data_IF_559705132206
#
_entry.id   IF_559705132206
#
_cell.length_a   1.000
_cell.length_b   1.000
_cell.length_c   1.000
_cell.angle_alpha   90.00
_cell.angle_beta   90.00
_cell.angle_gamma   90.00
#
_symmetry.space_group_name_H-M   'P 1'
#
loop_
_entity.id
_entity.type
_entity.pdbx_description
1 polymer ?
#
# COMPACT_ATOMS: atom_id res chain seq x y z
N UNK A 1 3.85 -34.65 -12.76
CA UNK A 1 4.67 -34.76 -11.84
C UNK A 1 4.51 -33.75 -10.86
N UNK A 2 4.37 -34.40 -9.41
CA UNK A 2 4.44 -33.26 -8.22
C UNK A 2 5.23 -32.81 -7.96
N UNK A 3 5.37 -31.42 -7.76
CA UNK A 3 6.56 -30.53 -6.99
C UNK A 3 5.86 -29.31 -6.40
N UNK A 4 5.09 -30.00 -5.33
CA UNK A 4 5.69 -29.23 -3.90
C UNK A 4 5.96 -30.34 -3.48
N UNK A 5 7.50 -30.41 -2.97
CA UNK A 5 8.31 -30.96 -2.05
C UNK A 5 7.48 -32.14 -1.59
N UNK A 6 7.52 -33.33 -2.05
CA UNK A 6 6.70 -34.57 -1.96
C UNK A 6 6.53 -34.80 -0.06
N UNK A 7 7.19 -34.04 0.89
CA UNK A 7 6.90 -34.15 2.07
C UNK A 7 5.88 -33.16 2.83
N UNK A 8 5.78 -31.83 2.04
CA UNK A 8 5.10 -30.69 2.91
C UNK A 8 3.70 -30.82 2.62
N UNK A 9 3.38 -32.10 1.25
CA UNK A 9 2.03 -32.04 0.97
C UNK A 9 1.41 -33.09 1.39
N UNK A 10 2.18 -34.10 2.29
CA UNK A 10 1.23 -35.46 2.59
C UNK A 10 1.08 -34.90 3.64
N UNK A 11 0.66 -34.62 4.52
CA UNK A 11 0.31 -34.02 6.18
C UNK A 11 -1.03 -33.68 5.23
N UNK A 12 -0.89 -32.76 4.73
CA UNK A 12 -2.56 -32.33 3.94
C UNK A 12 -3.14 -33.34 3.33
N UNK A 13 -2.63 -33.92 2.17
CA UNK A 13 -3.55 -34.75 1.82
C UNK A 13 -4.35 -36.13 2.63
N UNK A 14 -3.51 -36.61 3.74
CA UNK A 14 -3.69 -37.09 4.97
C UNK A 14 -4.74 -37.19 5.71
N UNK A 15 -4.57 -35.67 6.04
CA UNK A 15 -5.29 -34.83 7.51
C UNK A 15 -6.44 -33.88 6.71
N UNK A 16 -6.46 -33.44 6.17
CA UNK A 16 -7.37 -32.69 5.47
C UNK A 16 -8.18 -33.38 4.60
N UNK A 17 -9.69 -33.18 4.45
CA UNK A 17 -10.90 -33.51 3.70
C UNK A 17 -11.56 -32.36 3.19
N UNK A 18 -10.95 -31.22 2.87
CA UNK A 18 -11.65 -29.98 2.53
C UNK A 18 -10.96 -29.25 1.70
N UNK A 19 -11.36 -28.11 0.97
CA UNK A 19 -10.76 -27.28 0.23
C UNK A 19 -9.25 -27.28 -0.40
N UNK A 20 -8.18 -27.50 0.79
CA UNK A 20 -6.96 -27.71 1.33
C UNK A 20 -6.74 -29.04 0.52
N UNK A 21 -6.96 -29.95 0.91
CA UNK A 21 -6.62 -31.38 0.35
C UNK A 21 -6.75 -31.30 -1.76
N UNK A 22 -8.09 -30.46 -2.24
CA UNK A 22 -8.45 -30.36 -3.08
C UNK A 22 -7.98 -29.54 -4.21
N UNK A 23 -7.10 -28.26 -3.44
CA UNK A 23 -6.47 -27.53 -4.02
C UNK A 23 -4.71 -28.33 -3.93
N UNK A 24 -4.22 -28.78 -2.87
CA UNK A 24 -3.18 -30.17 -3.41
C UNK A 24 -3.11 -30.89 -4.63
N UNK A 25 -4.50 -31.39 -4.09
CA UNK A 25 -4.91 -32.65 -5.95
C UNK A 25 -4.38 -32.25 -7.02
N UNK A 26 -5.46 -31.37 -7.17
CA UNK A 26 -5.57 -30.59 -8.35
C UNK A 26 -4.70 -30.24 -9.57
N UNK A 27 -3.48 -29.99 -8.89
CA UNK A 27 -2.46 -29.70 -9.95
C UNK A 27 -2.35 -28.75 -10.99
N UNK A 28 -3.12 -27.92 -10.96
CA UNK A 28 -3.75 -26.85 -12.50
C UNK A 28 -3.38 -25.55 -11.30
N UNK A 29 -3.38 -25.16 -10.45
CA UNK A 29 -3.57 -24.29 -9.53
C UNK A 29 -2.23 -23.81 -9.10
N UNK A 30 -2.15 -22.37 -9.00
CA UNK A 30 -0.35 -21.41 -8.67
C UNK A 30 0.37 -22.18 -7.53
N UNK A 31 1.44 -22.78 -8.34
CA UNK A 31 2.28 -23.70 -7.80
C UNK A 31 2.98 -23.08 -6.64
N UNK A 32 2.59 -21.78 -6.31
CA UNK A 32 3.86 -21.21 -5.07
C UNK A 32 2.90 -21.18 -3.96
N UNK A 33 1.64 -20.56 -4.12
CA UNK A 33 0.46 -20.65 -3.50
C UNK A 33 0.20 -21.94 -2.66
N UNK A 34 0.36 -23.27 -3.62
CA UNK A 34 -0.26 -24.52 -3.54
C UNK A 34 1.31 -24.97 -2.03
N UNK A 35 2.21 -24.80 -2.64
CA UNK A 35 3.66 -25.10 -2.26
C UNK A 35 3.60 -23.93 -0.53
N UNK A 36 3.03 -22.87 -0.63
CA UNK A 36 2.72 -21.92 0.85
C UNK A 36 1.70 -22.62 1.64
N UNK A 37 0.35 -23.24 0.97
CA UNK A 37 -0.47 -23.60 2.05
C UNK A 37 0.20 -24.83 2.66
N UNK A 38 0.43 -25.90 1.69
CA UNK A 38 1.82 -27.15 2.06
C UNK A 38 2.18 -26.93 3.69
N UNK A 39 3.04 -25.73 3.37
CA UNK A 39 4.18 -25.58 4.40
C UNK A 39 3.44 -24.47 5.43
N UNK A 40 2.58 -24.42 5.41
CA UNK A 40 1.33 -24.04 6.65
C UNK A 40 1.12 -24.46 7.61
N UNK A 41 0.54 -26.11 6.49
CA UNK A 41 0.25 -27.36 7.18
C UNK A 41 0.81 -27.96 8.31
N UNK A 42 2.67 -27.62 7.63
CA UNK A 42 3.44 -28.08 8.38
C UNK A 42 3.89 -26.82 9.53
N UNK A 43 3.40 -25.99 9.78
CA UNK A 43 3.69 -25.07 10.58
C UNK A 43 3.06 -25.33 12.27
N UNK A 44 3.80 -24.74 13.44
CA UNK A 44 3.06 -24.88 14.52
C UNK A 44 2.09 -23.27 14.75
N UNK A 45 1.88 -23.01 13.82
CA UNK A 45 1.18 -21.37 14.03
C UNK A 45 -0.30 -22.00 13.47
N UNK A 46 -0.46 -23.27 12.88
CA UNK A 46 -2.06 -23.30 12.51
C UNK A 46 -2.61 -24.45 13.86
N UNK A 47 -3.77 -24.23 14.16
CA UNK A 47 -4.20 -24.78 15.47
C UNK A 47 -4.94 -26.23 14.59
N UNK A 48 -5.15 -26.38 13.38
CA UNK A 48 -5.85 -27.50 12.68
C UNK A 48 -5.89 -27.57 11.35
N UNK A 49 -5.73 -28.75 10.95
CA UNK A 49 -6.43 -28.63 9.12
C UNK A 49 -7.94 -28.38 8.94
N UNK A 50 -8.35 -28.26 10.23
CA UNK A 50 -9.97 -27.55 9.88
C UNK A 50 -10.10 -25.96 9.47
N UNK A 51 -9.18 -25.74 10.21
CA UNK A 51 -8.45 -23.69 9.68
C UNK A 51 -7.79 -23.98 8.44
N UNK A 52 -7.17 -24.65 8.28
CA UNK A 52 -6.20 -24.51 6.76
C UNK A 52 -7.20 -24.32 5.94
N UNK A 53 -8.49 -25.65 5.51
CA UNK A 53 -9.47 -25.72 4.86
C UNK A 53 -10.08 -24.59 4.97
N UNK A 54 -10.71 -23.89 5.62
CA UNK A 54 -11.41 -22.97 6.00
C UNK A 54 -10.87 -21.25 5.47
N UNK A 55 -9.75 -21.21 5.51
CA UNK A 55 -8.61 -20.28 5.17
C UNK A 55 -9.08 -20.08 3.45
N UNK A 56 -8.23 -21.81 3.58
CA UNK A 56 -8.42 -21.55 1.63
C UNK A 56 -9.58 -21.66 0.54
N UNK A 57 -10.63 -22.05 1.89
CA UNK A 57 -12.04 -21.80 1.24
C UNK A 57 -12.43 -19.91 1.11
N UNK A 58 -11.83 -19.29 1.93
CA UNK A 58 -12.57 -17.98 2.19
C UNK A 58 -11.48 -17.08 1.21
N UNK A 59 -10.33 -17.72 0.81
CA UNK A 59 -9.27 -16.66 -0.28
C UNK A 59 -9.84 -17.35 -1.99
N UNK A 60 -10.57 -18.60 -1.73
CA UNK A 60 -11.67 -19.00 -2.80
C UNK A 60 -12.71 -18.50 -3.20
N UNK A 61 -13.75 -17.76 -2.37
CA UNK A 61 -14.94 -17.15 -2.29
C UNK A 61 -14.48 -15.51 -2.14
N UNK A 62 -13.20 -15.33 -2.70
CA UNK A 62 -12.85 -13.60 -2.27
C UNK A 62 -12.91 -13.57 -3.83
N UNK A 63 -12.93 -12.27 -4.37
CA UNK A 63 -13.57 -11.25 -5.34
C UNK A 63 -12.31 -11.42 -5.94
N UNK A 64 -11.83 -11.58 -7.76
CA UNK A 64 -10.90 -11.88 -8.37
C UNK A 64 -9.76 -11.09 -7.49
N UNK A 65 -10.24 -9.56 -7.91
CA UNK A 65 -9.31 -8.42 -7.38
C UNK A 65 -8.82 -8.48 -6.00
N UNK A 66 -9.46 -9.04 -5.14
CA UNK A 66 -8.94 -9.46 -3.39
C UNK A 66 -7.85 -10.87 -3.16
N UNK A 67 -8.61 -11.88 -4.24
CA UNK A 67 -7.70 -13.22 -4.29
C UNK A 67 -6.56 -13.30 -4.20
N UNK A 68 -5.41 -12.73 -5.31
CA UNK A 68 -4.42 -12.13 -5.90
C UNK A 68 -3.64 -12.21 -4.65
N UNK A 69 -3.94 -10.49 -3.85
CA UNK A 69 -3.01 -10.24 -2.64
C UNK A 69 -3.50 -11.27 -1.38
N UNK A 70 -4.77 -11.69 -1.26
CA UNK A 70 -5.13 -13.32 -0.31
C UNK A 70 -3.58 -14.24 0.17
N UNK A 71 -3.53 -15.03 -1.65
CA UNK A 71 -2.64 -15.67 -1.86
C UNK A 71 -0.85 -15.00 -1.76
N UNK A 72 -1.12 -14.11 -1.36
CA UNK A 72 0.63 -13.28 -1.38
C UNK A 72 0.82 -12.90 -0.28
N UNK A 73 -0.31 -12.82 0.82
CA UNK A 73 -0.15 -12.94 2.07
C UNK A 73 0.08 -14.47 2.87
N UNK A 74 -0.36 -15.17 2.13
CA UNK A 74 -0.25 -16.74 2.85
C UNK A 74 1.36 -16.75 2.03
N UNK A 75 2.18 -16.43 0.68
CA UNK A 75 3.20 -16.78 -0.07
C UNK A 75 4.50 -16.35 1.00
N UNK A 76 3.90 -15.21 1.58
CA UNK A 76 4.78 -14.24 2.06
C UNK A 76 5.15 -14.81 3.57
N UNK A 77 4.13 -14.80 4.28
CA UNK A 77 4.13 -16.25 5.62
C UNK A 77 3.09 -16.77 5.62
N UNK A 78 3.48 -18.36 5.70
CA UNK A 78 2.67 -19.70 5.34
C UNK A 78 1.26 -19.55 6.33
N UNK A 79 2.29 -19.65 7.90
CA UNK A 79 1.32 -20.46 8.62
C UNK A 79 1.17 -18.94 9.39
N UNK A 80 1.45 -18.38 9.64
CA UNK A 80 0.54 -17.28 10.21
C UNK A 80 -0.09 -16.09 8.93
N UNK A 81 0.03 -16.09 7.39
CA UNK A 81 -1.40 -15.53 7.09
C UNK A 81 -2.45 -16.80 6.57
N UNK A 82 -2.59 -17.81 6.95
CA UNK A 82 -3.71 -18.93 6.82
C UNK A 82 -4.10 -18.26 8.27
N UNK A 83 -3.34 -18.30 9.51
CA UNK A 83 -3.95 -17.90 10.88
C UNK A 83 -4.84 -16.80 10.73
N UNK A 84 -3.83 -15.57 9.93
CA UNK A 84 -4.96 -14.43 10.15
C UNK A 84 -6.33 -14.44 9.30
N UNK A 85 -6.43 -14.85 7.93
CA UNK A 85 -6.99 -15.09 7.11
C UNK A 85 -8.27 -15.92 7.99
N UNK A 86 -8.16 -16.83 8.48
CA UNK A 86 -9.21 -17.55 9.49
C UNK A 86 -9.60 -17.20 10.44
N UNK A 87 -9.33 -15.84 11.00
CA UNK A 87 -9.49 -15.09 12.30
C UNK A 87 -10.89 -14.03 12.05
N UNK A 88 -10.70 -13.54 10.58
CA UNK A 88 -11.83 -12.73 10.09
C UNK A 88 -13.08 -13.67 9.73
N UNK A 89 -13.19 -14.91 10.13
CA UNK A 89 -14.52 -15.71 9.84
C UNK A 89 -14.62 -15.74 11.49
N UNK A 90 -14.03 -16.07 12.44
CA UNK A 90 -14.64 -15.75 13.93
C UNK A 90 -14.67 -14.63 14.34
N UNK A 91 -14.36 -13.94 14.20
CA UNK A 91 -14.58 -12.11 14.98
C UNK A 91 -16.11 -12.15 14.29
N UNK A 92 -16.93 -12.23 15.62
CA UNK A 92 -18.57 -11.73 15.40
C UNK A 92 -18.36 -10.03 15.19
N UNK A 93 -17.51 -9.40 15.03
CA UNK A 93 -17.54 -7.95 14.71
C UNK A 93 -17.70 -7.97 13.35
N UNK A 94 -17.94 -7.44 12.52
CA UNK A 94 -17.98 -6.77 10.99
C UNK A 94 -16.87 -6.39 10.27
N UNK A 95 -15.27 -7.44 10.59
CA UNK A 95 -14.36 -6.92 9.82
C UNK A 95 -14.12 -7.72 8.54
N UNK A 96 -14.19 -6.51 7.38
CA UNK A 96 -14.28 -7.03 6.35
C UNK A 96 -12.85 -7.51 5.75
N UNK A 97 -12.36 -8.91 5.20
CA UNK A 97 -11.75 -9.61 5.06
C UNK A 97 -11.14 -9.28 3.35
N UNK A 98 -12.19 -8.75 2.72
CA UNK A 98 -11.73 -8.08 1.41
C UNK A 98 -11.17 -6.82 1.57
N UNK A 99 -12.08 -6.04 2.60
CA UNK A 99 -11.05 -4.74 2.48
C UNK A 99 -9.83 -4.88 3.22
N UNK A 100 -9.31 -5.84 3.98
CA UNK A 100 -7.70 -5.60 4.70
C UNK A 100 -7.19 -6.51 3.52
N UNK A 101 -7.74 -7.40 2.75
CA UNK A 101 -6.45 -7.79 1.89
C UNK A 101 -6.28 -6.78 0.80
N UNK A 102 -7.40 -5.86 -0.08
CA UNK A 102 -7.18 -5.03 -1.00
C UNK A 102 -6.19 -3.68 -0.16
N UNK A 103 -6.43 -3.41 1.57
CA UNK A 103 -5.12 -2.60 1.44
C UNK A 103 -3.75 -3.57 1.52
N UNK A 104 -3.31 -4.67 2.22
CA UNK A 104 -1.76 -4.98 2.52
C UNK A 104 -1.67 -5.42 0.86
N UNK A 105 -2.59 -5.22 -0.64
CA UNK A 105 -1.76 -5.35 -1.51
C UNK A 105 -1.10 -4.56 -2.20
N UNK A 106 -1.18 -3.27 -1.09
CA UNK A 106 -0.04 -2.21 -1.60
C UNK A 106 1.69 -2.60 -0.73
N UNK A 107 1.29 -3.21 -0.10
CA UNK A 107 2.65 -3.81 0.92
C UNK A 107 3.62 -4.23 0.72
N UNK A 108 4.96 -4.09 0.71
CA UNK A 108 5.84 -5.00 0.33
C UNK A 108 5.55 -6.67 1.33
N UNK A 109 6.34 -7.55 0.91
CA UNK A 109 6.52 -8.74 1.14
C UNK A 109 6.86 -8.72 2.94
N UNK A 110 7.96 -8.54 2.78
CA UNK A 110 7.87 -8.53 4.37
C UNK A 110 7.33 -7.30 5.19
N UNK A 111 6.88 -6.57 5.01
CA UNK A 111 5.67 -5.49 5.26
C UNK A 111 4.24 -6.80 5.54
N UNK A 112 3.86 -6.95 4.20
CA UNK A 112 2.70 -8.29 4.65
C UNK A 112 2.99 -9.02 5.49
N UNK A 113 4.12 -9.91 5.34
CA UNK A 113 4.59 -10.93 7.17
C UNK A 113 4.04 -10.62 8.12
N UNK A 114 4.86 -9.12 7.88
CA UNK A 114 4.77 -8.47 9.78
C UNK A 114 3.15 -8.07 9.79
N UNK A 115 2.44 -8.28 8.85
CA UNK A 115 0.82 -8.31 9.32
C UNK A 115 0.23 -9.01 9.53
N UNK A 116 0.49 -10.07 8.54
CA UNK A 116 0.41 -11.76 8.42
C UNK A 116 0.62 -12.10 10.66
N UNK A 117 1.86 -11.62 11.14
CA UNK A 117 2.32 -12.01 12.57
C UNK A 117 1.45 -11.41 13.37
N UNK A 118 0.88 -10.14 13.14
CA UNK A 118 0.28 -9.13 14.39
C UNK A 118 -0.93 -9.82 14.28
N UNK A 119 -1.41 -10.09 13.02
CA UNK A 119 -3.13 -10.34 12.72
C UNK A 119 -3.33 -11.91 13.19
N UNK A 120 -2.63 -12.85 13.06
CA UNK A 120 -2.25 -13.69 13.68
C UNK A 120 -2.33 -14.17 15.29
N UNK A 121 -1.75 -13.07 15.90
CA UNK A 121 -1.44 -13.53 17.16
C UNK A 121 -2.75 -12.35 18.16
N UNK A 122 -3.56 -11.55 17.10
CA UNK A 122 -4.50 -11.58 17.95
C UNK A 122 -5.34 -12.26 19.27
N UNK A 123 -5.82 -12.14 20.31
CA UNK A 123 -5.98 -13.18 21.12
C UNK A 123 -7.83 -13.18 20.83
N UNK A 124 -8.45 -12.25 20.01
CA UNK A 124 -9.84 -12.23 19.95
C UNK A 124 -10.27 -11.58 18.76
N UNK A 125 -11.70 -11.27 18.09
CA UNK A 125 -12.24 -10.93 17.22
C UNK A 125 -12.46 -9.24 17.38
N UNK A 126 -12.30 -9.13 18.83
CA UNK A 126 -12.97 -7.51 19.12
C UNK A 126 -11.41 -6.93 19.28
N UNK A 127 -10.44 -7.15 19.77
CA UNK A 127 -8.81 -7.24 19.74
C UNK A 127 -8.44 -6.90 18.17
N UNK A 128 -8.95 -7.97 17.25
CA UNK A 128 -8.93 -7.60 15.62
C UNK A 128 -9.66 -6.17 15.33
N UNK A 129 -10.40 -6.09 15.55
CA UNK A 129 -11.79 -4.69 15.27
C UNK A 129 -10.69 -3.12 15.62
N UNK A 130 -10.33 -3.82 16.92
CA UNK A 130 -9.52 -2.50 17.21
C UNK A 130 -7.89 -2.61 17.05
N UNK A 131 -7.49 -3.47 16.69
CA UNK A 131 -6.16 -3.38 16.08
C UNK A 131 -5.67 -3.35 14.35
N UNK A 132 -7.03 -3.60 14.09
CA UNK A 132 -7.47 -3.25 12.56
C UNK A 132 -8.39 -1.69 12.49
N UNK A 133 -8.10 -1.65 13.31
CA UNK A 133 -8.78 0.21 13.70
C UNK A 133 -8.20 1.22 12.45
N UNK A 134 -8.59 2.12 11.84
CA UNK A 134 -7.98 2.49 10.53
C UNK A 134 -6.51 3.21 11.20
N UNK A 135 -6.56 4.00 12.34
CA UNK A 135 -5.33 4.09 13.24
C UNK A 135 -4.50 3.02 13.60
N UNK A 136 -4.28 1.79 13.60
CA UNK A 136 -3.40 0.82 13.80
C UNK A 136 -2.56 0.44 12.92
N UNK A 137 -3.48 0.24 11.39
CA UNK A 137 -2.79 0.01 9.99
C UNK A 137 -2.16 1.08 10.08
N UNK A 138 -2.34 2.33 10.27
CA UNK A 138 -1.90 3.45 9.63
C UNK A 138 -0.49 3.83 10.94
N UNK A 139 -0.70 3.32 11.44
CA UNK A 139 0.51 3.17 12.83
C UNK A 139 1.45 2.40 12.04
N UNK A 140 1.08 0.88 11.54
CA UNK A 140 2.28 0.20 11.13
C UNK A 140 2.49 0.58 9.70
N UNK A 141 1.77 1.00 9.30
CA UNK A 141 1.89 1.74 7.91
C UNK A 141 3.35 3.10 8.18
N UNK A 142 3.01 3.56 8.90
CA UNK A 142 3.61 4.91 9.37
C UNK A 142 5.05 4.32 10.60
N UNK A 143 5.19 3.26 10.99
CA UNK A 143 6.19 2.17 11.85
C UNK A 143 7.19 2.17 10.34
N UNK A 144 6.05 1.46 9.30
CA UNK A 144 6.93 0.85 7.89
C UNK A 144 7.17 2.40 7.28
N UNK A 145 6.56 3.32 7.58
CA UNK A 145 7.65 5.25 6.77
C UNK A 145 8.15 4.91 8.02
N UNK A 146 8.27 4.68 9.28
CA UNK A 146 9.50 5.05 9.89
C UNK A 146 10.66 4.68 9.97
N UNK A 147 10.51 3.16 9.26
CA UNK A 147 11.73 2.30 8.70
C UNK A 147 12.61 2.53 7.43
N UNK A 148 11.38 3.39 6.46
CA UNK A 148 11.38 4.39 5.27
C UNK A 148 11.77 6.00 5.45
N UNK A 149 11.97 6.09 6.29
CA UNK A 149 12.68 7.60 7.24
C UNK A 149 13.84 6.96 7.61
N UNK A 150 13.86 5.93 8.32
CA UNK A 150 15.19 5.19 9.03
C UNK A 150 16.09 5.08 7.80
N UNK A 151 15.71 4.65 6.94
CA UNK A 151 16.30 4.36 5.52
C UNK A 151 16.77 5.82 4.92
N UNK A 152 16.05 6.96 4.48
CA UNK A 152 15.84 8.36 4.08
C UNK A 152 16.92 9.30 5.05
N UNK A 153 17.38 8.80 6.67
CA UNK A 153 17.80 9.27 7.55
C UNK A 153 19.86 8.44 7.07
N UNK A 154 19.65 7.27 6.54
CA UNK A 154 20.76 6.48 6.49
C UNK A 154 21.69 7.37 5.75
N UNK A 155 23.27 8.45 6.19
CA UNK A 155 23.57 8.51 5.67
C UNK A 155 24.72 7.55 4.79
N UNK A 156 24.42 6.81 4.49
CA UNK A 156 25.49 5.88 3.44
C UNK A 156 24.86 5.10 2.24
N UNK A 157 23.09 5.61 2.75
CA UNK A 157 22.49 4.85 1.35
C UNK A 157 21.67 6.35 0.59
N UNK A 158 21.20 6.41 1.28
CA UNK A 158 20.68 8.31 1.22
C UNK A 158 20.96 9.35 0.13
N UNK A 159 20.26 9.45 -1.42
CA UNK A 159 20.85 9.94 -2.19
C UNK A 159 21.06 11.67 -1.88
N UNK A 160 22.04 12.26 -2.66
CA UNK A 160 22.39 13.64 -1.99
C UNK A 160 20.71 14.63 -1.88
N UNK A 161 20.13 14.94 -2.75
CA UNK A 161 19.21 16.02 -2.07
C UNK A 161 18.34 15.48 -0.91
N UNK A 162 18.05 14.05 -0.53
CA UNK A 162 17.38 13.53 0.41
C UNK A 162 18.34 13.87 1.48
N UNK A 163 19.73 14.07 1.69
CA UNK A 163 20.56 14.41 2.48
C UNK A 163 20.72 16.01 3.06
N UNK A 164 20.31 16.60 2.28
CA UNK A 164 19.71 18.52 2.35
C UNK A 164 18.82 18.77 3.07
N UNK A 165 17.81 17.59 2.71
CA UNK A 165 16.47 17.99 3.72
C UNK A 165 16.78 17.88 5.19
N UNK A 166 17.56 17.23 5.76
CA UNK A 166 18.23 17.12 6.46
C UNK A 166 19.17 17.77 7.66
N UNK A 167 20.39 18.12 6.71
CA UNK A 167 21.27 18.50 7.01
C UNK A 167 21.25 19.89 7.03
N UNK A 168 20.66 20.61 5.56
CA UNK A 168 20.74 22.08 5.73
C UNK A 168 19.62 22.46 6.40
N UNK A 169 18.55 21.66 5.45
CA UNK A 169 17.43 22.67 5.78
C UNK A 169 16.11 22.01 7.20
N UNK A 170 17.19 21.24 8.01
CA UNK A 170 16.55 20.85 9.73
C UNK A 170 14.79 20.02 9.16
N UNK A 171 14.42 19.50 8.12
CA UNK A 171 13.33 19.34 7.60
C UNK A 171 13.08 17.85 8.23
N UNK A 172 11.66 17.47 8.92
CA UNK A 172 11.74 16.52 9.78
C UNK A 172 10.83 15.36 8.28
N UNK A 173 12.05 14.38 8.60
CA UNK A 173 12.02 13.53 7.34
C UNK A 173 10.90 12.48 7.28
N UNK A 174 10.54 12.06 8.86
CA UNK A 174 9.03 10.98 9.00
C UNK A 174 7.97 12.18 8.52
N UNK A 175 7.72 13.41 8.78
CA UNK A 175 6.71 13.99 7.41
C UNK A 175 6.66 13.79 6.47
N UNK A 176 7.75 13.99 5.52
CA UNK A 176 8.11 14.09 4.12
C UNK A 176 7.49 12.57 3.77
N UNK A 177 8.36 11.28 4.85
CA UNK A 177 7.62 10.10 4.29
C UNK A 177 6.19 9.83 4.72
N UNK A 178 5.77 10.47 5.64
CA UNK A 178 4.15 10.53 5.41
C UNK A 178 3.48 11.22 4.46
N UNK A 179 3.89 12.36 4.18
CA UNK A 179 3.22 12.76 2.89
C UNK A 179 3.75 12.14 1.54
N UNK A 180 4.72 11.23 1.25
CA UNK A 180 5.06 10.56 0.14
C UNK A 180 4.14 9.29 0.30
N UNK A 181 4.01 8.84 1.63
CA UNK A 181 3.24 7.61 2.02
C UNK A 181 1.50 7.39 1.73
N UNK A 182 1.12 8.95 2.00
CA UNK A 182 0.13 9.51 1.42
C UNK A 182 -0.42 9.73 0.21
N UNK A 183 0.82 9.64 -0.71
CA UNK A 183 0.15 9.81 -2.38
C UNK A 183 0.23 8.44 -2.35
N UNK A 184 0.17 7.15 -1.51
CA UNK A 184 -0.65 5.85 -2.13
C UNK A 184 -1.84 5.66 -1.33
N UNK A 185 -2.08 6.33 -0.54
CA UNK A 185 -3.13 5.93 0.82
C UNK A 185 -4.43 7.06 0.28
N UNK A 186 -4.58 7.82 -0.47
CA UNK A 186 -5.55 8.35 -0.95
C UNK A 186 -6.21 9.72 -1.21
N UNK A 187 -5.37 10.72 -1.73
CA UNK A 187 -5.65 12.22 -1.91
C UNK A 187 -7.05 12.66 -2.02
N UNK A 188 -7.29 13.03 -0.88
CA UNK A 188 -8.67 14.01 -0.75
C UNK A 188 -8.73 15.15 -1.29
N UNK A 189 -9.86 15.39 -2.35
CA UNK A 189 -9.51 16.54 -3.02
C UNK A 189 -11.17 18.07 -2.71
N UNK A 190 -10.51 17.51 -1.10
CA UNK A 190 -12.17 18.40 -0.24
C UNK A 190 -11.52 19.21 0.44
N UNK A 191 -11.13 20.00 -0.12
CA UNK A 191 -10.97 21.96 0.22
C UNK A 191 -11.61 23.18 -0.35
N UNK A 192 -11.64 24.20 0.03
CA UNK A 192 -11.99 25.28 -0.41
C UNK A 192 -11.46 26.00 -1.20
N UNK A 193 -9.75 25.61 -1.43
CA UNK A 193 -9.34 26.57 -1.78
C UNK A 193 -8.87 25.78 -3.49
N UNK A 194 -9.47 24.79 -3.56
CA UNK A 194 -9.37 23.52 -4.92
C UNK A 194 -10.26 24.39 -5.95
N UNK A 195 -11.52 24.62 -5.12
CA UNK A 195 -12.52 25.24 -6.01
C UNK A 195 -12.24 26.67 -7.07
N UNK A 196 -10.94 27.48 -6.04
CA UNK A 196 -10.02 28.68 -6.81
C UNK A 196 -9.35 28.06 -7.89
N UNK A 197 -8.29 27.34 -7.85
CA UNK A 197 -7.56 26.60 -8.71
C UNK A 197 -8.26 26.14 -10.14
N UNK A 198 -9.08 25.44 -9.66
CA UNK A 198 -10.09 24.85 -11.09
C UNK A 198 -10.34 26.18 -12.53
N UNK A 199 -11.04 27.29 -10.95
CA UNK A 199 -11.37 28.67 -12.19
C UNK A 199 -10.18 29.49 -13.25
N UNK A 200 -8.87 28.80 -12.43
CA UNK A 200 -7.79 29.89 -12.99
C UNK A 200 -7.22 28.86 -14.24
N UNK A 201 -7.27 27.34 -13.93
CA UNK A 201 -6.63 26.11 -14.65
C UNK A 201 -7.18 25.30 -15.25
N UNK A 202 -8.71 25.03 -15.34
CA UNK A 202 -9.32 24.52 -15.67
C UNK A 202 -9.18 25.05 -17.29
N UNK A 203 -8.95 26.20 -18.30
CA UNK A 203 -8.80 26.27 -19.40
C UNK A 203 -7.48 25.51 -20.36
N UNK A 204 -6.65 25.23 -19.02
CA UNK A 204 -5.08 24.48 -19.77
C UNK A 204 -5.56 23.44 -20.38
N UNK A 205 -6.95 22.97 -19.86
CA UNK A 205 -6.90 21.46 -20.85
C UNK A 205 -8.05 21.46 -21.52
N UNK A 206 -9.20 22.36 -20.66
CA UNK A 206 -10.56 22.18 -21.52
C UNK A 206 -11.36 23.57 -20.72
N UNK A 207 -11.70 24.11 -21.45
CA UNK A 207 -12.41 25.37 -20.71
C UNK A 207 -13.86 25.16 -20.14
N UNK A 208 -14.45 23.78 -20.93
CA UNK A 208 -15.58 23.01 -20.39
C UNK A 208 -15.60 22.01 -18.86
N UNK A 209 -14.18 21.93 -18.67
CA UNK A 209 -13.71 20.86 -17.56
C UNK A 209 -14.28 21.01 -16.22
N UNK A 210 -15.02 20.18 -16.27
CA UNK A 210 -16.08 19.93 -14.87
C UNK A 210 -14.85 20.10 -13.52
N UNK A 211 -15.62 20.55 -12.68
CA UNK A 211 -14.46 20.81 -11.12
C UNK A 211 -14.40 19.25 -10.92
N UNK A 212 -15.00 18.31 -11.36
CA UNK A 212 -15.51 16.79 -10.51
C UNK A 212 -13.97 16.10 -11.77
N UNK A 213 -13.89 16.85 -13.08
CA UNK A 213 -12.75 16.04 -13.74
C UNK A 213 -11.67 16.38 -13.28
N UNK A 214 -11.46 17.88 -13.49
CA UNK A 214 -10.47 18.66 -12.83
C UNK A 214 -9.42 17.81 -11.55
N UNK A 215 -10.52 17.42 -10.68
CA UNK A 215 -10.44 16.72 -9.29
C UNK A 215 -9.99 15.63 -9.49
N UNK A 216 -10.74 14.98 -10.14
CA UNK A 216 -9.93 13.62 -10.78
C UNK A 216 -8.59 13.27 -11.91
N UNK A 217 -8.20 14.13 -12.47
CA UNK A 217 -7.17 14.22 -13.02
C UNK A 217 -6.17 14.62 -11.58
N UNK A 218 -5.99 15.48 -10.93
CA UNK A 218 -5.15 16.41 -10.07
C UNK A 218 -5.02 14.70 -9.25
N UNK A 219 -6.45 14.42 -9.10
CA UNK A 219 -5.96 13.00 -7.79
C UNK A 219 -4.84 11.32 -8.73
N UNK A 220 -5.19 11.54 -9.67
CA UNK A 220 -4.86 10.71 -11.09
C UNK A 220 -3.08 11.09 -11.15
N UNK A 221 -2.66 12.38 -11.43
CA UNK A 221 -1.61 12.68 -11.01
C UNK A 221 -0.77 12.06 -9.84
N UNK A 222 -1.39 13.12 -8.94
CA UNK A 222 -1.10 12.40 -7.64
C UNK A 222 -0.82 11.19 -6.77
N UNK A 223 -1.28 9.92 -7.84
CA UNK A 223 -1.05 8.79 -7.54
C UNK A 223 -0.34 8.07 -8.55
N UNK A 224 -0.13 8.75 -9.46
CA UNK A 224 0.74 8.24 -10.80
C UNK A 224 2.13 7.21 -9.95
N UNK A 225 1.89 6.51 -10.14
CA UNK A 225 3.02 5.37 -9.62
C UNK A 225 4.04 4.86 -11.06
N UNK A 226 4.70 5.64 -11.77
CA UNK A 226 5.89 5.22 -12.73
C UNK A 226 7.06 6.29 -12.11
N UNK A 227 8.31 5.52 -13.60
CA UNK A 227 9.69 5.68 -13.29
C UNK A 227 9.61 7.29 -13.67
N UNK A 228 8.65 7.97 -14.36
CA UNK A 228 9.05 9.01 -15.42
C UNK A 228 8.43 10.09 -14.43
N UNK A 229 8.36 10.04 -13.40
CA UNK A 229 7.28 10.98 -12.94
C UNK A 229 8.18 11.62 -11.47
N UNK A 230 8.29 12.70 -11.39
CA UNK A 230 9.19 13.79 -10.75
C UNK A 230 8.03 14.01 -9.55
N UNK A 231 8.94 13.53 -8.00
CA UNK A 231 7.99 13.96 -6.86
C UNK A 231 8.77 14.54 -5.95
N UNK A 232 8.54 15.80 -5.61
CA UNK A 232 9.04 16.97 -5.07
C UNK A 232 8.61 17.21 -3.89
N UNK A 233 9.25 17.47 -2.54
CA UNK A 233 8.73 18.33 -1.16
C UNK A 233 9.28 19.59 -1.92
N UNK A 234 7.66 20.87 -1.35
CA UNK A 234 8.02 21.96 -1.19
C UNK A 234 8.58 22.74 0.06
N UNK A 235 9.36 23.04 0.04
CA UNK A 235 10.05 23.84 1.55
C UNK A 235 9.49 25.09 1.82
N UNK A 236 9.01 24.82 3.16
CA UNK A 236 8.10 26.46 3.55
C UNK A 236 6.58 26.21 3.62
N UNK A 237 6.45 25.58 2.53
CA UNK A 237 4.68 25.13 2.21
C UNK A 237 4.37 23.82 2.88
N UNK A 238 5.61 22.21 3.10
CA UNK A 238 4.48 21.57 3.72
C UNK A 238 4.05 20.63 3.01
N UNK A 239 4.14 20.51 1.55
CA UNK A 239 3.60 20.05 0.31
C UNK A 239 4.64 18.78 -0.64
N UNK A 240 3.65 18.16 -0.71
CA UNK A 240 4.30 17.30 -2.35
C UNK A 240 3.89 17.81 -3.48
N UNK A 241 4.90 18.23 -4.42
CA UNK A 241 4.38 18.26 -5.94
C UNK A 241 4.94 17.32 -6.64
N UNK A 242 3.88 16.56 -7.39
CA UNK A 242 4.55 15.30 -8.28
C UNK A 242 4.01 16.31 -9.84
N UNK A 243 4.95 15.75 -10.56
CA UNK A 243 5.21 16.68 -12.13
C UNK A 243 5.59 15.57 -13.18
N UNK A 244 4.93 15.47 -13.95
CA UNK A 244 4.77 14.83 -15.28
C UNK A 244 5.44 15.81 -16.54
N UNK A 245 6.69 15.56 -16.83
CA UNK A 245 7.55 16.04 -18.16
C UNK A 245 6.71 15.78 -19.10
N UNK A 246 6.06 14.86 -19.38
CA UNK A 246 5.62 14.28 -20.81
C UNK A 246 4.27 15.24 -21.42
N UNK A 247 3.41 15.19 -20.10
CA UNK A 247 2.13 15.84 -20.38
C UNK A 247 2.22 17.66 -19.22
N UNK A 248 2.96 18.39 -19.29
CA UNK A 248 3.83 19.51 -18.68
C UNK A 248 2.89 19.33 -17.51
N UNK A 249 2.50 18.83 -16.91
CA UNK A 249 1.16 18.58 -15.58
C UNK A 249 1.93 18.65 -14.11
N UNK A 250 1.47 19.64 -13.27
CA UNK A 250 1.76 19.90 -11.86
C UNK A 250 0.34 19.75 -11.38
N UNK A 251 0.91 18.54 -10.01
CA UNK A 251 -0.06 18.39 -9.15
C UNK A 251 0.73 18.84 -7.29
N UNK A 252 0.05 19.24 -6.86
CA UNK A 252 0.77 19.61 -5.25
C UNK A 252 -0.51 19.74 -4.46
N UNK A 253 -0.19 18.68 -3.42
CA UNK A 253 -0.94 18.65 -2.30
C UNK A 253 -0.22 18.46 -0.73
N UNK A 254 -0.92 18.55 0.27
CA UNK A 254 -0.19 18.43 1.53
C UNK A 254 -1.69 18.25 2.41
N UNK A 255 -1.02 19.01 3.71
CA UNK A 255 -1.23 19.36 5.11
C UNK A 255 -3.61 20.05 4.74
N UNK A 256 -4.02 19.92 5.56
CA UNK A 256 -3.85 18.74 6.63
C UNK A 256 -4.40 17.23 5.33
N UNK A 257 -4.17 16.27 6.05
CA UNK A 257 -4.74 14.86 5.84
C UNK A 257 -4.56 14.71 3.81
N UNK A 258 -3.11 14.82 3.23
CA UNK A 258 -3.07 14.47 1.53
C UNK A 258 -4.43 15.06 0.97
N UNK A 259 -4.36 16.43 0.73
CA UNK A 259 -5.17 17.28 0.48
C UNK A 259 -4.55 17.59 -0.90
N UNK A 260 -5.02 17.76 -1.89
CA UNK A 260 -5.17 18.26 -3.15
C UNK A 260 -5.36 20.03 -3.22
N UNK A 261 -4.32 20.65 -3.15
CA UNK A 261 -4.47 22.09 -3.60
C UNK A 261 -4.47 22.53 -4.89
N UNK A 262 -4.12 22.12 -5.73
CA UNK A 262 -3.81 22.43 -6.86
C UNK A 262 -3.62 21.52 -8.28
N UNK A 263 -3.99 21.54 -9.13
CA UNK A 263 -3.63 20.99 -10.40
C UNK A 263 -3.25 21.75 -11.92
N UNK A 264 -2.07 22.20 -12.39
CA UNK A 264 -1.84 23.29 -13.36
C UNK A 264 -0.88 22.75 -14.41
N UNK A 265 -0.65 23.36 -15.68
CA UNK A 265 0.45 23.21 -16.80
C UNK A 265 0.96 24.48 -16.74
N UNK A 266 2.48 24.14 -16.28
CA UNK A 266 3.48 25.18 -16.08
C UNK A 266 3.17 26.63 -17.43
N UNK A 267 3.36 27.15 -17.66
CA UNK A 267 3.46 28.11 -18.68
C UNK A 267 5.21 27.72 -19.86
N UNK A 268 6.57 27.22 -18.64
CA UNK A 268 7.31 27.58 -19.06
C UNK A 268 7.92 25.89 -18.71
N UNK A 269 7.59 24.98 -19.04
CA UNK A 269 7.23 23.44 -18.86
C UNK A 269 8.89 22.86 -18.52
N UNK A 270 10.06 22.96 -19.01
CA UNK A 270 11.28 22.84 -19.16
C UNK A 270 11.67 23.73 -17.68
N UNK A 271 11.50 25.13 -17.39
CA UNK A 271 12.09 25.92 -16.90
C UNK A 271 11.42 25.90 -15.53
N UNK A 272 10.19 25.72 -15.18
CA UNK A 272 9.07 26.08 -14.32
C UNK A 272 10.12 25.59 -12.99
N UNK A 273 9.82 23.69 -13.01
CA UNK A 273 10.73 23.01 -12.23
C UNK A 273 11.76 23.30 -12.07
N UNK A 274 12.77 23.65 -13.07
CA UNK A 274 14.13 23.37 -12.90
C UNK A 274 14.69 24.59 -11.87
N UNK A 275 13.89 25.90 -12.21
CA UNK A 275 14.81 27.05 -11.41
C UNK A 275 14.04 27.01 -9.93
N UNK A 276 13.17 26.26 -9.44
CA UNK A 276 12.50 25.84 -8.18
C UNK A 276 13.30 25.01 -7.35
N UNK A 277 13.81 23.77 -8.15
CA UNK A 277 14.94 22.86 -7.75
C UNK A 277 16.00 23.23 -6.81
N UNK A 278 15.80 22.76 -6.03
CA UNK A 278 17.30 23.16 -5.34
C UNK A 278 17.02 24.74 -4.22
N UNK A 279 16.20 25.31 -4.35
CA UNK A 279 16.05 26.19 -3.51
C UNK A 279 14.39 26.32 -3.14
N UNK A 280 13.14 25.71 -3.76
CA UNK A 280 11.81 25.73 -2.85
C UNK A 280 11.28 24.32 -2.85
N UNK A 281 11.87 23.79 -4.01
CA UNK A 281 11.76 21.87 -4.29
C UNK A 281 12.92 21.41 -4.22
N UNK A 282 12.25 20.21 -3.56
CA UNK A 282 13.70 18.92 -3.26
C UNK A 282 12.98 18.10 -3.59
N UNK A 283 13.81 17.35 -4.99
CA UNK A 283 13.50 15.65 -4.90
C UNK A 283 13.56 14.66 -4.66
N UNK A 284 12.86 14.17 -3.95
CA UNK A 284 12.33 12.56 -2.77
C UNK A 284 12.01 11.05 -3.62
N UNK A 285 11.68 10.98 -4.85
CA UNK A 285 11.84 9.71 -5.40
C UNK A 285 13.22 9.54 -6.37
#
# INVERSE_FOLDING_TARGET
MIAATGDDAVGVLAKSDGPARRLIADGWTDRDFRTAVARAADSDDIDSYKQLDRAVQEIDSLSTSARKPARELVKSDPGDGIKAISRFEQAEEVVDLEAFVRTIKRFDKSEKAEMARMVSKADDGAQLADELDYGQLKRIADQGAGRSAARLSNRDVAPSNIRRLVDDDNIDLTHVDDLMTSTYRSWSSKGTGFSGHHTKHADEWDPTLTKSEYRTKARELMNRNRDDIEVYYQKGNDNLAVYDRSTNELAVGGRPQGRIQTLFRPDQPLQYIDRRVGSELIEVK
#
